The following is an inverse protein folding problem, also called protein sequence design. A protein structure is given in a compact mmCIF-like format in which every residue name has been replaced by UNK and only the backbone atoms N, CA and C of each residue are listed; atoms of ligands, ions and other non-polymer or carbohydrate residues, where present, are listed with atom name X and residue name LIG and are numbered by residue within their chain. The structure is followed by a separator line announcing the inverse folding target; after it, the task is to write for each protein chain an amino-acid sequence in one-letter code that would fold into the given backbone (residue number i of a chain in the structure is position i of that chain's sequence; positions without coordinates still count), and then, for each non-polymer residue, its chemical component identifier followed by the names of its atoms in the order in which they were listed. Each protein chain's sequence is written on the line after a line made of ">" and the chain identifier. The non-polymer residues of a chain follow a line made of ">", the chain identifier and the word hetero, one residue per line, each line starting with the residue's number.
data_IF_660554010869
#
_entry.id   IF_660554010869
#
_cell.length_a   1.000
_cell.length_b   1.000
_cell.length_c   1.000
_cell.angle_alpha   90.00
_cell.angle_beta   90.00
_cell.angle_gamma   90.00
#
_symmetry.space_group_name_H-M   'P 1'
#
loop_
_entity.id
_entity.type
_entity.pdbx_description
1 polymer ?
#
# COMPACT_ATOMS: atom_id res chain seq x y z
N UNK A 1 -28.75 -1.91 -1.01
CA UNK A 1 -28.56 -1.11 -1.16
C UNK A 1 -27.57 -0.50 -0.32
N UNK A 2 -26.07 0.31 -0.87
CA UNK A 2 -24.97 0.52 0.27
C UNK A 2 -25.52 2.30 0.06
N UNK A 3 -25.20 2.95 1.45
CA UNK A 3 -25.03 4.28 1.32
C UNK A 3 -23.97 4.64 1.81
N UNK A 4 -23.14 6.01 1.26
CA UNK A 4 -21.88 6.23 1.51
C UNK A 4 -22.17 7.28 2.58
N UNK A 5 -21.32 7.97 3.15
CA UNK A 5 -21.63 9.09 4.10
C UNK A 5 -20.77 10.11 3.84
N UNK A 6 -21.38 11.32 3.53
CA UNK A 6 -20.82 12.48 2.93
C UNK A 6 -19.90 13.07 3.80
N UNK A 7 -18.54 12.68 3.73
CA UNK A 7 -17.18 13.38 4.50
C UNK A 7 -17.22 14.94 3.94
N UNK A 8 -17.75 15.56 3.08
CA UNK A 8 -17.70 17.29 2.21
C UNK A 8 -17.80 17.73 3.21
N UNK A 9 -19.41 17.63 3.22
CA UNK A 9 -19.93 18.20 4.32
C UNK A 9 -20.25 17.54 5.36
N UNK A 10 -19.76 16.92 6.61
CA UNK A 10 -20.14 16.27 7.89
C UNK A 10 -21.41 17.14 8.67
N UNK A 11 -22.56 16.47 8.62
CA UNK A 11 -23.63 16.84 9.34
C UNK A 11 -23.30 17.40 10.70
N UNK A 12 -23.11 18.40 11.96
CA UNK A 12 -23.03 18.60 12.91
C UNK A 12 -23.40 16.79 13.86
N UNK A 13 -21.99 16.88 14.34
CA UNK A 13 -21.99 15.52 15.15
C UNK A 13 -23.56 15.07 15.74
N UNK A 14 -23.97 13.63 15.45
CA UNK A 14 -25.02 13.45 15.50
C UNK A 14 -25.49 13.23 17.31
N UNK A 15 -26.34 13.10 17.59
CA UNK A 15 -25.80 13.06 19.26
C UNK A 15 -25.46 11.54 19.89
N UNK A 16 -25.89 10.22 18.74
CA UNK A 16 -25.30 9.18 18.74
C UNK A 16 -24.11 9.05 18.48
N UNK A 17 -23.79 9.90 17.75
CA UNK A 17 -22.00 9.53 17.64
C UNK A 17 -21.15 9.61 19.08
N UNK A 18 -21.63 10.16 20.21
CA UNK A 18 -21.33 10.48 21.28
C UNK A 18 -21.46 9.38 22.40
N UNK A 19 -22.38 8.67 22.46
CA UNK A 19 -23.32 7.84 23.30
C UNK A 19 -23.10 6.31 22.75
N UNK A 20 -22.69 6.29 21.47
CA UNK A 20 -22.28 5.28 20.43
C UNK A 20 -23.77 4.25 20.28
N UNK A 21 -24.83 5.10 20.80
CA UNK A 21 -26.46 3.82 20.66
C UNK A 21 -26.75 4.75 19.38
N UNK A 22 -26.65 3.65 18.71
CA UNK A 22 -27.30 3.87 16.92
C UNK A 22 -29.11 3.85 17.13
N UNK A 23 -29.26 2.60 18.04
CA UNK A 23 -30.25 2.20 18.06
C UNK A 23 -31.80 3.18 19.02
N UNK A 24 -31.22 4.08 20.01
CA UNK A 24 -31.54 4.95 20.49
C UNK A 24 -32.03 6.10 19.80
N UNK A 25 -31.01 6.66 19.25
CA UNK A 25 -31.04 7.62 18.31
C UNK A 25 -32.59 7.05 17.11
N UNK A 26 -32.15 5.96 16.57
CA UNK A 26 -33.11 4.80 15.32
C UNK A 26 -34.57 5.55 16.37
N UNK A 27 -34.82 4.46 17.82
CA UNK A 27 -35.76 5.07 18.44
C UNK A 27 -36.64 6.12 18.40
N UNK A 28 -35.97 7.69 18.76
CA UNK A 28 -36.34 8.22 19.06
C UNK A 28 -36.26 9.57 17.65
N UNK A 29 -36.09 9.06 16.31
CA UNK A 29 -36.41 9.49 15.15
C UNK A 29 -37.75 8.34 14.63
N UNK A 30 -37.88 7.70 14.64
CA UNK A 30 -39.01 7.09 14.55
C UNK A 30 -40.00 7.04 15.43
N UNK A 31 -39.89 7.28 16.67
CA UNK A 31 -40.76 7.28 17.76
C UNK A 31 -41.62 8.35 18.18
N UNK A 32 -42.93 8.28 17.38
CA UNK A 32 -44.33 8.96 17.69
C UNK A 32 -45.34 8.66 17.02
N UNK A 33 -45.28 8.47 15.69
CA UNK A 33 -46.19 7.87 14.50
C UNK A 33 -46.52 7.07 14.45
N UNK A 34 -45.11 5.68 14.44
CA UNK A 34 -44.93 4.56 13.96
C UNK A 34 -45.73 3.27 15.03
N UNK A 35 -45.44 3.57 15.54
CA UNK A 35 -45.79 2.49 16.79
C UNK A 35 -47.48 2.30 17.13
N UNK A 36 -48.21 2.32 16.61
CA UNK A 36 -49.80 2.48 16.94
C UNK A 36 -50.35 1.34 16.07
N UNK A 37 -49.71 0.90 14.84
CA UNK A 37 -49.77 -0.63 14.58
C UNK A 37 -48.96 -1.82 15.25
N UNK A 38 -49.81 -2.64 15.71
CA UNK A 38 -49.41 -3.63 17.09
C UNK A 38 -48.57 -4.43 16.15
N UNK A 39 -48.17 -4.52 15.30
CA UNK A 39 -47.36 -5.71 14.37
C UNK A 39 -46.38 -5.05 12.82
N UNK A 40 -46.17 -3.86 13.19
CA UNK A 40 -45.11 -2.90 12.73
C UNK A 40 -43.47 -2.73 13.16
N UNK A 41 -43.70 -3.19 15.38
CA UNK A 41 -42.71 -2.99 15.78
C UNK A 41 -41.50 -3.64 15.96
N UNK A 42 -41.48 -4.95 15.21
CA UNK A 42 -40.34 -5.87 15.15
C UNK A 42 -39.63 -5.87 14.06
N UNK A 43 -40.06 -4.93 13.19
CA UNK A 43 -39.23 -4.79 11.74
C UNK A 43 -37.88 -4.86 11.39
N UNK A 44 -37.38 -3.68 12.10
CA UNK A 44 -36.01 -3.24 11.61
C UNK A 44 -34.67 -3.21 12.76
N UNK A 45 -35.34 -3.38 13.84
CA UNK A 45 -34.48 -3.55 15.35
C UNK A 45 -33.01 -4.80 14.57
N UNK A 46 -33.80 -6.17 14.09
CA UNK A 46 -32.63 -7.39 13.72
C UNK A 46 -32.02 -7.23 12.56
N UNK A 47 -32.51 -5.87 11.53
CA UNK A 47 -32.15 -6.01 9.89
C UNK A 47 -31.42 -5.11 9.65
N UNK A 48 -30.93 -3.73 11.13
CA UNK A 48 -29.75 -3.11 10.59
C UNK A 48 -29.20 -3.28 11.28
N UNK A 49 -27.75 -3.64 11.17
CA UNK A 49 -26.92 -3.73 11.89
C UNK A 49 -25.47 -2.64 11.01
N UNK A 50 -25.09 -1.81 12.22
CA UNK A 50 -24.04 -1.36 12.10
C UNK A 50 -22.57 -2.08 12.03
N UNK A 51 -22.48 -2.26 10.96
CA UNK A 51 -20.97 -2.50 10.83
C UNK A 51 -19.97 -1.59 10.05
N UNK A 52 -19.13 -1.48 11.21
CA UNK A 52 -17.80 -1.13 11.08
C UNK A 52 -17.32 -1.76 9.29
N UNK A 53 -16.97 -0.78 8.59
CA UNK A 53 -16.49 -1.38 7.34
C UNK A 53 -14.98 -2.02 7.15
N UNK A 54 -14.76 -2.56 6.94
CA UNK A 54 -13.47 -3.52 6.83
C UNK A 54 -12.57 -2.25 6.34
N UNK A 55 -11.02 -1.88 7.18
CA UNK A 55 -10.53 -1.00 6.54
C UNK A 55 -10.21 -1.31 5.10
N UNK A 56 -9.89 -0.17 4.30
CA UNK A 56 -9.13 -0.59 2.94
C UNK A 56 -8.21 -1.15 2.70
N UNK A 57 -7.95 -2.29 1.91
CA UNK A 57 -6.57 -3.06 1.92
C UNK A 57 -5.12 -1.52 1.34
N UNK A 58 -4.39 -2.65 2.30
CA UNK A 58 -3.09 -1.48 2.37
C UNK A 58 -2.19 -2.55 1.44
N UNK A 59 -1.09 -1.90 0.93
CA UNK A 59 0.25 -2.27 0.19
C UNK A 59 0.27 -4.31 0.58
N UNK A 60 0.33 -3.75 2.21
CA UNK A 60 1.00 -4.93 3.08
C UNK A 60 -0.21 -5.97 2.71
N UNK A 61 -1.82 -5.54 2.59
CA UNK A 61 -2.52 -6.55 1.90
C UNK A 61 -2.42 -7.63 1.22
N UNK A 62 -1.30 -6.80 0.05
CA UNK A 62 -0.97 -7.23 -1.37
C UNK A 62 0.18 -8.29 -1.15
N UNK A 63 1.09 -8.02 0.07
CA UNK A 63 2.01 -8.66 -0.14
C UNK A 63 2.39 -9.77 0.60
N UNK A 64 1.06 -9.46 1.63
CA UNK A 64 0.55 -11.04 2.87
C UNK A 64 -0.32 -12.04 1.26
N UNK A 65 -0.88 -11.26 0.70
CA UNK A 65 -1.65 -12.35 -0.53
C UNK A 65 -0.54 -12.81 -1.61
N UNK A 66 0.57 -12.19 -1.71
CA UNK A 66 1.76 -12.80 -2.64
C UNK A 66 2.35 -13.66 -1.50
N UNK A 67 2.36 -13.94 -0.35
CA UNK A 67 3.17 -14.82 0.50
C UNK A 67 2.39 -15.62 0.92
N UNK A 68 1.02 -15.62 0.96
CA UNK A 68 0.47 -16.51 1.20
C UNK A 68 0.23 -17.94 -0.24
N UNK A 69 -0.31 -17.15 -1.34
CA UNK A 69 -0.26 -17.93 -2.76
C UNK A 69 1.03 -18.04 -3.81
N UNK A 70 1.87 -17.14 -3.34
CA UNK A 70 3.28 -17.46 -4.57
C UNK A 70 3.53 -19.37 -4.20
N UNK A 71 3.98 -19.54 -5.76
CA UNK A 71 4.73 -21.55 -5.40
C UNK A 71 6.39 -20.59 -5.25
N UNK A 72 6.59 -19.91 -5.03
CA UNK A 72 8.26 -19.32 -5.04
C UNK A 72 8.96 -19.89 -3.54
N UNK A 73 9.40 -20.64 -3.38
CA UNK A 73 9.64 -21.41 -2.12
C UNK A 73 9.60 -21.77 -0.92
N UNK A 74 9.16 -21.45 -0.31
CA UNK A 74 8.30 -22.04 1.64
C UNK A 74 7.34 -20.87 1.99
N UNK A 75 6.35 -21.22 2.67
CA UNK A 75 6.08 -20.17 2.97
C UNK A 75 6.58 -18.91 3.99
N UNK A 76 7.69 -20.23 4.86
CA UNK A 76 7.86 -19.47 6.04
C UNK A 76 9.27 -18.58 5.86
N UNK A 77 9.99 -19.17 4.46
CA UNK A 77 10.97 -17.98 3.87
C UNK A 77 10.09 -17.20 3.20
N UNK A 78 8.96 -16.92 2.59
CA UNK A 78 8.17 -15.84 2.34
C UNK A 78 7.88 -15.08 3.25
N UNK A 79 7.37 -15.36 4.18
CA UNK A 79 6.67 -14.44 5.66
C UNK A 79 8.01 -13.69 6.39
N UNK A 80 9.39 -14.62 6.32
CA UNK A 80 10.48 -13.91 6.73
C UNK A 80 11.09 -12.78 5.97
N UNK A 81 10.55 -12.98 4.53
CA UNK A 81 11.23 -12.11 3.40
C UNK A 81 10.28 -10.80 3.47
N UNK A 82 9.26 -10.94 3.74
CA UNK A 82 8.10 -10.04 3.90
C UNK A 82 8.30 -8.72 5.27
N UNK A 83 8.42 -9.37 6.22
CA UNK A 83 8.99 -9.20 7.69
C UNK A 83 10.24 -8.44 7.78
N UNK A 84 11.66 -8.97 7.15
CA UNK A 84 12.48 -8.48 6.87
C UNK A 84 13.00 -7.79 6.15
N UNK A 85 12.83 -7.92 4.45
CA UNK A 85 13.26 -7.29 3.48
C UNK A 85 12.47 -6.15 3.16
N UNK A 86 11.07 -6.42 3.17
CA UNK A 86 10.27 -5.64 2.39
C UNK A 86 9.36 -4.57 3.57
N UNK A 87 9.80 -4.72 4.86
CA UNK A 87 10.17 -3.55 5.65
C UNK A 87 10.60 -1.96 5.28
N UNK A 88 11.40 -2.02 4.39
CA UNK A 88 12.64 -0.99 3.84
C UNK A 88 10.99 -0.77 2.48
N UNK A 89 11.53 0.59 2.68
CA UNK A 89 11.03 1.70 1.59
C UNK A 89 11.52 1.33 0.09
N UNK A 90 12.87 1.47 0.11
CA UNK A 90 13.76 1.31 -1.12
C UNK A 90 13.35 0.07 -1.70
N UNK A 91 13.38 -1.33 -0.42
CA UNK A 91 12.75 -2.52 -1.71
C UNK A 91 11.37 -2.66 -2.21
N UNK A 92 10.56 -1.86 -1.09
CA UNK A 92 8.75 -1.73 -1.96
C UNK A 92 9.01 -1.11 -3.52
N UNK A 93 9.77 0.02 -3.16
CA UNK A 93 10.12 1.08 -4.50
C UNK A 93 10.69 -0.17 -6.01
N UNK A 94 11.26 -1.08 -5.15
CA UNK A 94 11.95 -1.85 -6.00
C UNK A 94 10.95 -2.70 -6.81
N UNK A 95 9.65 -2.85 -6.78
CA UNK A 95 8.45 -3.55 -7.56
C UNK A 95 8.30 -2.16 -8.30
N UNK A 96 8.39 -1.19 -8.63
CA UNK A 96 7.72 -0.47 -9.60
C UNK A 96 9.06 0.21 -10.61
N UNK A 97 10.86 0.23 -10.16
CA UNK A 97 11.50 -0.15 -10.90
C UNK A 97 11.56 -1.02 -11.68
N UNK A 98 11.47 -2.70 -11.01
CA UNK A 98 11.77 -3.18 -11.85
C UNK A 98 10.47 -3.04 -13.14
N UNK A 99 9.44 -3.04 -13.13
CA UNK A 99 8.27 -2.35 -14.33
C UNK A 99 8.81 -1.55 -15.29
N UNK A 100 9.35 -0.68 -14.28
CA UNK A 100 10.40 0.64 -15.66
C UNK A 100 11.02 0.08 -16.14
N UNK A 101 12.13 -0.74 -15.77
CA UNK A 101 13.10 -1.45 -16.16
C UNK A 101 12.39 -2.34 -17.84
N UNK A 102 11.61 -2.82 -17.61
CA UNK A 102 10.92 -3.45 -18.37
C UNK A 102 11.35 -5.00 -17.82
N UNK A 103 10.83 -6.39 -18.26
CA UNK A 103 11.14 -7.46 -17.96
C UNK A 103 12.41 -8.21 -18.58
N UNK A 104 13.00 -7.38 -19.56
CA UNK A 104 14.72 -7.98 -20.15
C UNK A 104 16.10 -7.77 -18.55
N UNK A 105 15.34 -7.01 -17.49
CA UNK A 105 16.34 -7.37 -16.15
C UNK A 105 15.91 -8.34 -15.57
N UNK A 106 16.25 -9.19 -15.84
CA UNK A 106 16.47 -10.77 -14.78
C UNK A 106 18.03 -10.56 -14.67
N UNK A 107 18.85 -11.07 -13.71
CA UNK A 107 20.36 -10.77 -13.55
C UNK A 107 20.95 -11.81 -14.17
N UNK A 108 19.94 -12.81 -15.57
CA UNK A 108 20.51 -13.62 -15.93
C UNK A 108 20.30 -13.19 -18.08
N UNK A 109 19.64 -11.99 -17.80
CA UNK A 109 19.83 -11.49 -19.60
C UNK A 109 20.91 -10.61 -18.90
N UNK A 110 21.49 -10.06 -19.80
CA UNK A 110 22.98 -9.07 -20.19
C UNK A 110 22.03 -7.82 -20.33
N UNK A 111 22.00 -7.04 -18.76
CA UNK A 111 21.41 -5.53 -18.16
C UNK A 111 22.83 -5.00 -18.55
N UNK A 112 23.02 -4.38 -19.11
CA UNK A 112 24.13 -3.24 -19.22
C UNK A 112 24.52 -2.59 -18.67
N UNK A 113 24.61 -2.60 -17.76
CA UNK A 113 25.34 -2.42 -16.37
C UNK A 113 25.37 -0.52 -17.11
N UNK A 114 25.06 -0.02 -16.85
CA UNK A 114 25.07 1.89 -17.02
C UNK A 114 25.98 2.02 -16.22
N UNK A 115 27.70 2.35 -16.43
CA UNK A 115 28.72 3.23 -15.39
C UNK A 115 27.89 4.27 -14.96
N UNK A 116 28.55 3.75 -13.40
CA UNK A 116 27.81 5.21 -12.45
C UNK A 116 27.89 6.84 -12.86
N UNK A 117 29.21 6.63 -14.09
CA UNK A 117 29.53 7.70 -14.84
C UNK A 117 28.79 8.35 -15.72
N UNK A 118 28.27 7.54 -16.19
CA UNK A 118 26.93 8.07 -17.02
C UNK A 118 26.03 8.83 -16.87
N UNK A 119 25.71 9.22 -15.10
CA UNK A 119 24.88 9.83 -14.43
C UNK A 119 25.28 11.25 -13.78
N UNK A 120 24.65 12.14 -14.58
CA UNK A 120 24.30 13.79 -13.78
C UNK A 120 23.30 14.04 -13.44
N UNK A 121 23.63 15.07 -12.15
CA UNK A 121 22.79 15.75 -11.64
C UNK A 121 21.59 15.21 -10.79
N UNK A 122 20.46 15.24 -10.53
CA UNK A 122 19.88 14.68 -9.75
C UNK A 122 19.34 13.34 -9.85
N UNK A 123 19.84 12.67 -10.91
CA UNK A 123 20.06 11.13 -11.07
C UNK A 123 21.60 10.76 -10.53
N UNK A 124 22.18 11.31 -10.42
CA UNK A 124 23.49 10.84 -9.39
C UNK A 124 23.23 10.64 -8.18
N UNK A 125 22.48 11.80 -7.45
CA UNK A 125 21.93 11.89 -6.10
C UNK A 125 20.76 11.18 -6.03
N UNK A 126 20.08 10.76 -6.66
CA UNK A 126 19.40 9.37 -6.33
C UNK A 126 19.90 7.96 -6.76
N UNK A 127 20.94 7.80 -7.05
CA UNK A 127 21.93 6.71 -7.14
C UNK A 127 22.03 6.82 -5.79
N UNK A 128 21.40 5.52 -4.55
CA UNK A 128 21.92 5.12 -3.34
C UNK A 128 23.12 4.19 -3.32
N UNK A 129 24.23 4.67 -2.57
CA UNK A 129 25.44 3.64 -3.09
C UNK A 129 25.19 2.28 -2.23
N UNK A 130 24.18 2.34 -1.49
CA UNK A 130 23.40 1.03 -0.55
C UNK A 130 22.69 0.34 -1.07
N UNK A 131 21.67 0.65 -2.07
CA UNK A 131 20.30 0.10 -2.64
C UNK A 131 21.07 -1.19 -2.87
N UNK A 132 20.35 -2.61 -2.52
CA UNK A 132 20.93 -3.63 -3.23
C UNK A 132 20.71 -4.18 -4.37
N UNK A 133 19.79 -2.46 -5.66
CA UNK A 133 19.45 -2.92 -7.16
C UNK A 133 20.23 -1.47 -7.60
N UNK A 134 21.25 -0.98 -7.11
CA UNK A 134 21.79 0.44 -7.26
C UNK A 134 22.17 0.02 -8.47
N UNK A 135 22.88 -1.24 -9.29
CA UNK A 135 23.76 -1.44 -10.15
C UNK A 135 22.55 -1.90 -11.27
N UNK A 136 21.49 -2.52 -10.86
CA UNK A 136 20.40 -2.46 -12.07
C UNK A 136 20.03 -1.14 -12.73
N UNK A 137 19.92 0.07 -12.13
CA UNK A 137 18.98 1.40 -12.63
C UNK A 137 19.64 1.61 -13.91
N UNK A 138 18.38 2.26 -14.30
CA UNK A 138 18.10 2.85 -16.13
C UNK A 138 18.13 4.02 -15.42
N UNK A 139 18.24 5.61 -16.80
CA UNK A 139 17.94 6.60 -16.57
C UNK A 139 16.72 6.71 -15.93
N UNK A 140 15.81 6.09 -16.77
CA UNK A 140 13.36 6.06 -16.46
C UNK A 140 13.83 5.71 -14.76
N UNK A 141 14.28 4.52 -14.32
CA UNK A 141 14.18 3.96 -12.48
C UNK A 141 15.04 5.36 -11.58
N UNK A 142 16.07 5.45 -12.20
CA UNK A 142 16.81 6.37 -11.73
C UNK A 142 15.70 8.09 -11.82
N UNK A 143 15.16 8.50 -12.43
CA UNK A 143 14.12 9.47 -11.91
C UNK A 143 12.99 9.01 -11.81
N UNK A 144 12.83 7.84 -11.55
CA UNK A 144 11.62 7.85 -10.84
C UNK A 144 11.74 7.69 -9.59
N UNK A 145 13.00 7.38 -9.07
CA UNK A 145 13.82 7.34 -7.75
C UNK A 145 13.88 8.78 -6.90
N UNK A 146 14.51 9.87 -8.21
CA UNK A 146 14.69 11.28 -8.25
C UNK A 146 13.05 11.62 -7.68
N UNK A 147 12.08 11.73 -8.38
CA UNK A 147 11.13 12.17 -8.01
C UNK A 147 10.63 11.75 -6.91
N UNK A 148 10.54 10.29 -6.77
CA UNK A 148 10.56 10.14 -5.09
C UNK A 148 11.05 10.68 -3.82
N UNK A 149 12.15 10.67 -3.78
CA UNK A 149 13.17 11.67 -3.06
C UNK A 149 13.24 12.87 -2.76
N UNK A 150 12.43 13.23 -4.24
CA UNK A 150 12.09 14.75 -4.30
C UNK A 150 10.65 15.02 -3.38
N UNK A 151 9.80 14.15 -3.58
CA UNK A 151 8.78 14.15 -2.99
C UNK A 151 8.48 14.13 -1.41
N UNK A 152 9.84 13.01 -1.02
CA UNK A 152 9.80 12.74 0.66
C UNK A 152 10.74 14.22 1.34
N UNK A 153 11.44 15.26 -0.15
CA UNK A 153 12.10 16.11 0.69
C UNK A 153 11.26 17.29 0.94
N UNK A 154 10.52 17.72 -0.33
CA UNK A 154 9.41 18.78 0.06
C UNK A 154 8.58 18.13 0.84
N UNK A 155 7.85 17.11 1.19
CA UNK A 155 6.78 16.85 2.17
C UNK A 155 7.49 17.00 3.84
N UNK A 156 8.61 16.46 4.11
CA UNK A 156 9.71 16.65 5.19
C UNK A 156 9.63 18.53 5.51
N UNK A 157 9.59 19.04 4.72
CA UNK A 157 10.12 19.87 4.59
C UNK A 157 8.20 20.80 5.04
N UNK A 158 7.28 20.59 4.12
CA UNK A 158 5.94 21.09 4.37
C UNK A 158 5.71 20.23 5.94
N UNK A 159 5.74 19.74 6.22
CA UNK A 159 4.84 18.72 7.50
C UNK A 159 5.77 18.40 8.33
N UNK A 160 7.17 18.24 8.25
CA UNK A 160 7.98 16.95 9.23
C UNK A 160 8.07 15.94 8.61
N UNK A 161 8.16 15.37 10.02
CA UNK A 161 8.35 13.69 9.69
C UNK A 161 7.33 12.97 8.99
N UNK A 162 6.24 13.27 9.53
CA UNK A 162 4.83 12.83 9.14
C UNK A 162 4.82 12.97 7.30
N UNK A 163 5.51 14.00 6.66
CA UNK A 163 5.54 13.76 5.26
C UNK A 163 6.22 12.90 4.80
N UNK A 164 7.02 12.12 5.45
CA UNK A 164 7.80 11.14 4.82
C UNK A 164 6.74 9.97 4.40
N UNK A 165 6.01 9.54 5.99
CA UNK A 165 4.81 8.70 6.07
C UNK A 165 4.04 8.58 4.81
N UNK A 166 3.22 9.92 4.60
CA UNK A 166 2.37 10.28 3.86
C UNK A 166 2.55 9.86 2.21
N UNK A 167 4.01 10.31 1.74
CA UNK A 167 4.59 9.83 0.26
C UNK A 167 4.96 8.11 0.34
N UNK A 168 5.09 7.50 1.37
CA UNK A 168 5.46 6.08 1.40
C UNK A 168 3.72 5.41 1.33
N UNK A 169 2.69 6.18 1.78
CA UNK A 169 1.91 5.51 1.97
C UNK A 169 1.15 5.49 0.27
N UNK A 170 1.05 6.78 0.27
CA UNK A 170 0.67 6.85 -1.51
C UNK A 170 1.67 6.29 -2.59
N UNK A 171 2.62 6.30 -2.67
CA UNK A 171 3.32 5.16 -3.19
C UNK A 171 2.91 3.77 -3.28
N UNK A 172 2.12 3.23 -1.51
CA UNK A 172 1.32 1.77 -2.24
C UNK A 172 0.26 2.11 -2.56
N UNK A 173 -0.14 2.64 -2.74
CA UNK A 173 -1.77 3.08 -3.35
C UNK A 173 -1.30 3.07 -4.69
N UNK A 174 -0.33 3.40 -5.18
CA UNK A 174 0.35 3.57 -6.72
C UNK A 174 0.76 2.01 -6.91
N UNK A 175 1.45 1.40 -6.28
CA UNK A 175 1.57 -0.10 -6.53
C UNK A 175 0.46 -0.73 -6.54
N UNK A 176 -0.46 -0.44 -5.63
CA UNK A 176 -1.33 -1.59 -5.57
C UNK A 176 -3.01 -1.04 -6.54
N UNK A 177 -2.98 -0.24 -7.50
CA UNK A 177 -3.30 -0.09 -8.27
C UNK A 177 -3.09 -0.86 -9.98
N UNK A 178 -1.49 -1.52 -10.03
CA UNK A 178 -1.19 -1.87 -10.78
C UNK A 178 -1.72 -3.50 -11.03
N UNK A 179 -1.59 -4.25 -11.94
CA UNK A 179 -1.91 -5.21 -12.48
C UNK A 179 -1.41 -6.40 -11.63
N UNK A 180 -1.90 -7.06 -10.47
CA UNK A 180 -1.70 -8.00 -9.57
C UNK A 180 -0.45 -9.01 -9.93
N UNK A 181 -0.99 -9.48 -11.36
CA UNK A 181 0.02 -10.68 -12.05
C UNK A 181 1.55 -9.98 -11.84
N UNK A 182 1.65 -8.48 -12.16
CA UNK A 182 2.79 -7.71 -12.69
C UNK A 182 3.36 -7.59 -10.89
N UNK A 183 2.59 -6.94 -10.29
CA UNK A 183 3.34 -6.96 -8.37
C UNK A 183 3.76 -8.73 -8.13
N UNK A 184 3.38 -10.07 -8.19
CA UNK A 184 3.34 -10.75 -7.85
C UNK A 184 4.72 -11.67 -8.87
N UNK A 185 4.98 -11.06 -9.86
CA UNK A 185 5.76 -11.23 -11.01
C UNK A 185 7.38 -10.68 -10.71
N UNK A 186 6.88 -9.55 -10.20
CA UNK A 186 7.78 -8.63 -9.60
C UNK A 186 8.73 -9.25 -7.95
N UNK A 187 7.46 -9.49 -7.38
CA UNK A 187 7.98 -9.94 -5.57
C UNK A 187 8.73 -11.38 -5.83
N UNK A 188 7.91 -12.58 -6.72
CA UNK A 188 9.14 -13.49 -7.01
C UNK A 188 10.05 -13.23 -7.77
N UNK A 189 10.58 -12.13 -8.62
CA UNK A 189 11.93 -11.93 -8.77
C UNK A 189 12.88 -11.13 -7.65
N UNK A 190 11.78 -10.57 -6.77
CA UNK A 190 13.01 -10.19 -5.77
C UNK A 190 13.13 -11.15 -4.80
N UNK A 191 12.32 -11.60 -4.37
CA UNK A 191 12.36 -12.92 -3.21
C UNK A 191 13.71 -14.20 -3.96
N UNK A 192 13.37 -14.33 -5.12
CA UNK A 192 14.90 -15.57 -5.70
C UNK A 192 15.59 -14.70 -5.21
N UNK A 193 16.28 -13.68 -5.42
CA UNK A 193 17.42 -12.50 -5.46
C UNK A 193 17.81 -12.94 -3.50
N UNK A 194 16.83 -12.35 -3.14
CA UNK A 194 16.78 -12.18 -1.99
C UNK A 194 17.25 -13.81 -1.15
N UNK A 195 16.89 -14.56 -1.53
CA UNK A 195 16.98 -16.17 -1.07
C UNK A 195 18.73 -16.61 -1.45
N UNK A 196 18.66 -16.30 -2.67
CA UNK A 196 20.26 -16.24 -2.93
C UNK A 196 21.07 -16.13 -2.58
N UNK A 197 21.16 -14.62 -1.80
CA UNK A 197 21.96 -13.75 -0.96
C UNK A 197 22.01 -14.45 0.51
N UNK A 198 21.21 -14.80 0.85
CA UNK A 198 20.81 -15.18 2.23
C UNK A 198 21.12 -16.73 2.54
N UNK A 199 21.54 -17.62 1.34
CA UNK A 199 22.11 -18.93 0.94
C UNK A 199 23.04 -18.92 1.05
N UNK A 200 24.22 -18.03 0.80
CA UNK A 200 25.30 -17.74 0.65
C UNK A 200 26.42 -17.39 1.87
N UNK A 201 25.28 -16.94 3.01
CA UNK A 201 25.88 -16.68 4.73
C UNK A 201 25.50 -17.95 5.60
#
# INVERSE_FOLDING_TARGET
>A
MIGYMDTERPLSEPKWAKTGDVHEWLKSMFGGRFWVAGDAAEGWEKKITVMDPDPAPTLWTVLDAWGLNSPAGNTVERQRFLKSHMSETDNILEILLRLVRGERATPFSQASTTPASNFTGPLLSALSQGSAHAKQQTHVSLAVLAIFRMSVEYAKKAIGDGGKAEVEQRVGEIIRCLPTHLIYKSLDGIFKEWRVEHKQQ
#
